data_IF_903431477844
#
_entry.id   IF_903431477844
#
_cell.length_a   1.000
_cell.length_b   1.000
_cell.length_c   1.000
_cell.angle_alpha   90.00
_cell.angle_beta   90.00
_cell.angle_gamma   90.00
#
_symmetry.space_group_name_H-M   'P 1'
#
loop_
_entity.id
_entity.type
_entity.pdbx_description
1 polymer ?
#
# COMPACT_ATOMS: atom_id res chain seq x y z
N UNK A 1 1.14 -23.53 31.93
CA UNK A 1 0.70 -22.23 30.75
C UNK A 1 1.51 -20.87 30.72
N UNK A 2 2.43 -21.10 29.64
CA UNK A 2 2.92 -19.75 29.80
C UNK A 2 2.19 -18.81 28.64
N UNK A 3 1.54 -17.68 29.10
CA UNK A 3 1.01 -16.63 27.97
C UNK A 3 2.60 -15.92 28.09
N UNK A 4 2.89 -15.77 26.88
CA UNK A 4 3.96 -15.08 27.08
C UNK A 4 3.83 -13.29 26.85
N UNK A 5 4.09 -12.69 27.62
CA UNK A 5 3.19 -11.09 27.51
C UNK A 5 4.13 -10.51 26.29
N UNK A 6 2.96 -10.25 25.09
CA UNK A 6 3.27 -9.07 24.22
C UNK A 6 4.23 -7.52 25.41
N UNK A 7 5.19 -7.72 25.74
CA UNK A 7 5.46 -6.35 26.24
C UNK A 7 5.58 -5.28 25.19
N UNK A 8 4.11 -4.30 25.67
CA UNK A 8 3.94 -3.05 25.17
C UNK A 8 4.68 -2.16 25.43
N UNK A 9 6.20 -2.19 25.14
CA UNK A 9 6.96 -1.16 25.56
C UNK A 9 7.36 -0.09 23.87
N UNK A 10 5.92 0.77 23.71
CA UNK A 10 6.25 1.61 22.38
C UNK A 10 4.91 2.76 22.43
N UNK A 11 5.50 3.87 22.27
CA UNK A 11 4.65 4.79 21.83
C UNK A 11 4.04 4.79 20.59
N UNK A 12 4.42 3.82 19.99
CA UNK A 12 3.70 3.62 18.48
C UNK A 12 3.35 2.32 18.23
N UNK A 13 2.36 2.04 17.42
CA UNK A 13 2.20 0.78 17.46
C UNK A 13 3.07 0.13 16.27
N UNK A 14 3.01 -1.22 16.26
CA UNK A 14 4.41 -2.05 15.56
C UNK A 14 3.92 -3.48 16.31
N UNK A 15 3.40 -4.64 14.86
CA UNK A 15 3.10 -5.63 15.61
C UNK A 15 3.20 -6.62 13.54
N UNK A 16 3.36 -7.47 13.85
CA UNK A 16 4.06 -8.93 13.02
C UNK A 16 2.90 -9.95 12.70
N UNK A 17 2.29 -9.69 11.40
CA UNK A 17 1.34 -10.33 10.74
C UNK A 17 1.33 -11.42 10.11
N UNK A 18 0.77 -12.21 9.88
CA UNK A 18 0.56 -13.38 8.79
C UNK A 18 -0.08 -12.85 7.53
N UNK A 19 0.29 -12.28 6.13
CA UNK A 19 -0.05 -11.82 5.21
C UNK A 19 -0.75 -12.89 4.01
N UNK A 20 -2.42 -12.65 4.17
CA UNK A 20 -2.79 -13.11 2.72
C UNK A 20 -3.29 -12.67 1.74
N UNK A 21 -3.31 -13.35 0.23
CA UNK A 21 -4.13 -12.12 -1.19
C UNK A 21 -5.60 -11.53 -0.44
N UNK A 22 -6.30 -11.05 -0.93
CA UNK A 22 -7.35 -10.04 -1.19
C UNK A 22 -8.49 -11.68 -1.62
N UNK A 23 -7.68 -12.69 -2.31
CA UNK A 23 -8.25 -13.84 -2.93
C UNK A 23 -9.11 -14.40 -1.72
N UNK A 24 -8.47 -14.04 -0.52
CA UNK A 24 -9.14 -15.31 0.57
C UNK A 24 -10.11 -14.34 1.16
N UNK A 25 -10.80 -13.44 1.11
CA UNK A 25 -12.33 -12.48 1.37
C UNK A 25 -12.28 -12.57 -0.28
N UNK A 26 -13.91 -12.27 0.53
CA UNK A 26 -14.94 -11.72 -1.11
C UNK A 26 -15.14 -10.72 -1.16
N UNK A 27 -14.26 -9.79 -1.20
CA UNK A 27 -13.77 -8.42 -1.46
C UNK A 27 -12.51 -7.52 -2.85
N UNK A 28 -13.49 -7.82 -3.98
CA UNK A 28 -12.49 -7.48 -5.47
C UNK A 28 -11.98 -6.16 -5.43
N UNK A 29 -12.90 -4.96 -4.64
CA UNK A 29 -12.08 -3.85 -4.62
C UNK A 29 -10.94 -3.50 -3.59
N UNK A 30 -10.62 -4.17 -3.01
CA UNK A 30 -9.40 -4.11 -2.46
C UNK A 30 -8.23 -4.44 -3.66
N UNK A 31 -8.19 -5.04 -3.99
CA UNK A 31 -7.04 -5.12 -5.52
C UNK A 31 -7.07 -3.76 -6.21
N UNK A 32 -8.06 -2.66 -5.97
CA UNK A 32 -8.04 -1.06 -6.46
C UNK A 32 -7.61 -0.26 -6.01
N UNK A 33 -6.77 -1.01 -5.24
CA UNK A 33 -6.28 0.50 -3.75
C UNK A 33 -5.38 -0.18 -2.87
N UNK A 34 -4.61 0.68 -2.20
CA UNK A 34 -3.47 0.47 -1.05
C UNK A 34 -4.15 -0.08 0.10
N UNK A 35 -5.28 -0.31 0.35
CA UNK A 35 -5.90 -0.58 1.77
C UNK A 35 -5.44 -2.10 2.07
N UNK A 36 -5.34 -2.40 3.48
CA UNK A 36 -5.30 -3.24 4.03
C UNK A 36 -6.70 -3.64 5.03
N UNK A 37 -7.08 -4.92 4.98
CA UNK A 37 -8.04 -5.72 6.13
C UNK A 37 -6.78 -6.13 7.47
N UNK A 38 -7.04 -5.36 8.14
CA UNK A 38 -6.68 -6.02 9.79
C UNK A 38 -7.88 -6.48 10.61
N UNK A 39 -7.02 -7.24 11.78
CA UNK A 39 -7.38 -7.32 13.07
C UNK A 39 -8.65 -6.48 13.63
N UNK A 40 -9.59 -6.67 14.57
CA UNK A 40 -9.87 -6.17 15.90
C UNK A 40 -9.46 -5.62 16.50
N UNK A 41 -8.45 -6.54 17.06
CA UNK A 41 -7.47 -6.29 18.06
C UNK A 41 -6.92 -5.07 17.75
N UNK A 42 -6.28 -4.80 16.06
CA UNK A 42 -5.46 -3.96 15.97
C UNK A 42 -6.06 -2.35 15.83
N UNK A 43 -7.24 -2.30 15.62
CA UNK A 43 -8.13 -0.96 16.02
C UNK A 43 -8.10 -0.94 17.59
N UNK A 44 -8.66 -1.92 18.31
CA UNK A 44 -8.47 -1.64 19.75
C UNK A 44 -6.65 -0.99 20.26
N UNK A 45 -5.81 -1.29 19.84
CA UNK A 45 -4.29 -0.95 20.45
C UNK A 45 -4.28 0.54 19.72
N UNK A 46 -4.73 0.59 18.10
CA UNK A 46 -4.71 2.10 17.74
C UNK A 46 -5.18 2.95 18.27
N UNK A 47 -6.49 2.68 18.88
CA UNK A 47 -7.11 3.61 19.75
C UNK A 47 -6.63 3.79 21.21
N UNK A 48 -6.24 2.66 21.92
CA UNK A 48 -5.48 3.22 23.26
C UNK A 48 -4.55 4.42 22.99
N UNK A 49 -3.63 3.78 21.93
CA UNK A 49 -2.46 4.68 21.26
C UNK A 49 -2.84 6.65 20.69
N UNK A 50 -4.22 6.44 20.37
CA UNK A 50 -4.87 7.73 20.23
C UNK A 50 -4.52 8.07 19.14
N UNK A 51 -4.49 7.20 18.37
CA UNK A 51 -4.19 7.23 16.45
C UNK A 51 -5.07 7.75 16.10
N UNK A 52 -5.08 9.20 15.44
CA UNK A 52 -6.04 9.67 14.43
C UNK A 52 -6.06 9.45 12.91
N UNK A 53 -7.25 9.39 12.55
CA UNK A 53 -7.34 9.01 11.46
C UNK A 53 -6.65 10.26 10.05
N UNK A 54 -5.93 10.27 8.89
CA UNK A 54 -6.46 9.08 8.68
C UNK A 54 -4.75 7.52 8.97
N UNK A 55 -5.64 6.47 8.86
CA UNK A 55 -4.31 5.36 9.61
C UNK A 55 -3.20 5.16 8.63
N UNK A 56 -2.35 5.35 8.59
CA UNK A 56 -1.38 4.77 7.92
C UNK A 56 -0.01 3.76 8.23
N UNK A 57 0.34 3.06 7.30
CA UNK A 57 0.90 1.82 8.08
C UNK A 57 2.57 1.53 6.66
N UNK A 58 3.32 1.57 7.57
CA UNK A 58 4.75 0.73 6.92
C UNK A 58 4.53 -0.37 7.12
N UNK A 59 4.72 -1.42 6.04
CA UNK A 59 4.79 -2.60 5.94
C UNK A 59 6.17 -3.06 5.89
N UNK A 60 7.03 -3.83 6.20
CA UNK A 60 7.97 -4.49 6.00
C UNK A 60 8.31 -5.70 6.14
N UNK A 61 8.94 -6.71 4.82
CA UNK A 61 9.11 -7.61 4.54
C UNK A 61 10.50 -7.57 4.97
N UNK A 62 11.37 -8.42 6.36
CA UNK A 62 12.79 -8.34 7.11
C UNK A 62 13.29 -9.35 6.30
N UNK A 63 12.79 -10.28 5.75
CA UNK A 63 14.10 -11.31 5.04
C UNK A 63 14.23 -10.37 3.51
N UNK A 64 13.17 -9.75 2.95
CA UNK A 64 13.95 -8.77 1.37
C UNK A 64 14.23 -7.81 1.68
N UNK A 65 14.08 -6.62 2.89
CA UNK A 65 14.14 -5.60 3.43
C UNK A 65 13.41 -4.52 2.75
N UNK A 66 12.33 -5.09 1.94
CA UNK A 66 11.16 -4.12 1.23
C UNK A 66 10.57 -3.48 2.00
N UNK A 67 10.26 -2.48 1.69
CA UNK A 67 8.96 -1.62 2.50
C UNK A 67 7.90 -0.99 1.65
N UNK A 68 6.55 -1.44 1.56
CA UNK A 68 5.97 0.08 1.54
C UNK A 68 4.64 0.38 2.25
N UNK A 69 4.22 1.02 1.75
CA UNK A 69 2.88 1.64 2.64
C UNK A 69 1.37 1.58 2.03
N UNK A 70 0.61 1.50 3.17
CA UNK A 70 -0.82 1.21 3.16
C UNK A 70 -1.82 2.42 3.84
N UNK A 71 -2.75 2.20 3.49
CA UNK A 71 -3.47 2.38 4.38
C UNK A 71 -4.63 1.24 5.29
N UNK A 72 -5.45 1.29 6.04
CA UNK A 72 -6.56 0.09 6.13
C UNK A 72 -8.00 0.90 5.77
N UNK A 73 -8.73 -0.40 5.06
CA UNK A 73 -10.39 -0.40 4.53
C UNK A 73 -10.82 -0.60 5.92
N UNK A 74 -10.50 -1.71 6.70
CA UNK A 74 -11.49 -2.50 7.73
C UNK A 74 -10.74 -3.29 8.28
N UNK A 75 -11.41 -3.72 9.76
CA UNK A 75 -10.95 -4.52 10.96
C UNK A 75 -11.82 -5.50 11.37
N UNK A 76 -11.72 -6.25 10.23
CA UNK A 76 -12.26 -7.67 10.00
C UNK A 76 -11.40 -8.92 9.93
N UNK A 77 -10.65 -8.83 9.68
CA UNK A 77 -9.65 -10.18 9.52
C UNK A 77 -9.36 -10.88 10.87
N UNK A 78 -9.68 -12.55 10.59
CA UNK A 78 -8.91 -13.21 11.98
C UNK A 78 -7.29 -12.56 12.79
N UNK A 79 -7.85 -13.20 13.70
CA UNK A 79 -6.85 -12.74 15.20
C UNK A 79 -5.22 -13.09 14.23
N UNK A 80 -4.48 -12.40 13.90
CA UNK A 80 -2.71 -12.91 13.70
C UNK A 80 -2.66 -12.58 12.14
N UNK A 81 -3.69 -12.54 11.44
CA UNK A 81 -4.03 -12.31 9.94
C UNK A 81 -4.09 -10.90 9.65
N UNK A 82 -3.57 -10.45 8.58
CA UNK A 82 -4.16 -9.44 7.68
C UNK A 82 -4.09 -9.84 6.04
N UNK A 83 -4.91 -9.53 5.48
CA UNK A 83 -5.61 -9.08 4.03
C UNK A 83 -4.78 -8.26 3.22
N UNK A 84 -4.43 -8.19 2.23
CA UNK A 84 -3.80 -7.09 1.39
C UNK A 84 -4.00 -7.72 -0.28
N UNK A 85 -3.84 -6.41 -1.01
CA UNK A 85 -3.78 -6.61 -2.62
C UNK A 85 -2.70 -7.41 -3.51
N UNK A 86 -3.24 -8.45 -4.35
CA UNK A 86 -1.95 -8.91 -4.34
C UNK A 86 -0.60 -8.52 -5.36
N UNK A 87 -1.05 -7.16 -5.86
CA UNK A 87 0.41 -6.40 -6.51
C UNK A 87 1.41 -6.21 -5.13
N UNK A 88 1.03 -5.50 -4.11
CA UNK A 88 1.08 -5.81 -2.68
C UNK A 88 2.17 -6.37 -2.43
N UNK A 89 1.59 -7.25 -2.07
CA UNK A 89 2.53 -8.73 -2.24
C UNK A 89 3.70 -8.93 -2.89
N UNK A 90 3.55 -9.00 -3.82
CA UNK A 90 4.65 -8.81 -5.25
C UNK A 90 5.88 -7.98 -4.81
N UNK A 91 5.10 -6.54 -4.62
CA UNK A 91 6.28 -5.46 -4.34
C UNK A 91 6.74 -5.87 -2.93
N UNK A 92 6.57 -6.61 -1.99
CA UNK A 92 7.23 -6.81 -0.62
C UNK A 92 8.01 -7.95 -0.90
N UNK A 93 7.66 -9.06 -1.73
CA UNK A 93 8.05 -10.59 -2.27
C UNK A 93 7.87 -11.22 -0.95
N UNK A 94 6.31 -10.87 -0.70
CA UNK A 94 5.49 -11.94 0.40
C UNK A 94 4.51 -13.53 -0.71
N UNK A 95 4.81 -14.52 0.32
CA UNK A 95 4.16 -15.30 0.08
C UNK A 95 2.61 -15.39 0.41
N UNK A 96 1.97 -16.45 0.58
CA UNK A 96 0.83 -16.57 1.00
C UNK A 96 1.01 -17.29 2.71
N UNK A 97 0.61 -16.80 3.68
CA UNK A 97 0.76 -17.14 5.09
C UNK A 97 2.41 -16.41 5.32
N UNK A 98 3.06 -15.54 4.77
CA UNK A 98 4.53 -15.21 5.39
C UNK A 98 3.87 -14.06 6.28
N UNK A 99 5.01 -13.58 6.88
CA UNK A 99 5.32 -12.88 7.97
C UNK A 99 5.75 -11.53 7.28
N UNK A 100 4.40 -10.34 7.95
CA UNK A 100 5.38 -8.69 7.20
C UNK A 100 4.94 -7.98 8.91
N UNK A 101 5.69 -6.97 8.82
CA UNK A 101 5.69 -6.08 9.90
C UNK A 101 5.15 -5.00 9.61
N UNK A 102 4.26 -5.03 10.80
CA UNK A 102 3.15 -3.64 10.67
C UNK A 102 3.20 -2.67 11.08
N UNK A 103 3.80 -1.39 11.10
CA UNK A 103 4.32 -0.31 11.97
C UNK A 103 3.14 1.10 11.61
N UNK A 104 2.63 1.64 12.49
CA UNK A 104 1.59 3.01 12.07
C UNK A 104 2.81 3.88 12.47
N UNK A 105 2.58 4.91 11.26
CA UNK A 105 3.50 6.10 10.42
C UNK A 105 2.34 7.31 10.24
N UNK A 106 3.30 8.42 10.49
CA UNK A 106 2.81 9.45 9.54
C UNK A 106 3.60 9.95 8.56
N UNK A 107 2.88 10.09 7.38
CA UNK A 107 3.32 10.32 5.82
C UNK A 107 3.54 11.83 5.81
N UNK A 108 3.83 12.85 5.78
CA UNK A 108 4.20 13.86 4.22
C UNK A 108 3.47 14.10 3.42
N UNK A 109 2.47 15.19 3.39
CA UNK A 109 1.84 14.88 2.27
C UNK A 109 2.96 15.44 0.69
N UNK A 110 2.51 14.38 -0.14
CA UNK A 110 3.38 14.28 -1.22
C UNK A 110 2.82 15.32 -2.23
N UNK A 111 4.07 16.27 -2.77
CA UNK A 111 4.06 17.47 -3.69
C UNK A 111 4.44 17.10 -5.08
N UNK A 112 4.82 16.06 -5.07
CA UNK A 112 5.43 15.68 -6.33
C UNK A 112 5.57 13.95 -6.63
N UNK A 113 5.44 13.45 -7.47
CA UNK A 113 5.25 11.65 -7.83
C UNK A 113 5.94 11.87 -9.23
N UNK A 114 6.76 10.66 -9.79
CA UNK A 114 7.32 10.45 -11.18
C UNK A 114 6.79 8.82 -11.31
N UNK A 115 6.31 9.00 -12.06
CA UNK A 115 5.66 7.94 -12.10
C UNK A 115 5.78 7.01 -14.06
N UNK A 116 6.36 5.93 -13.84
CA UNK A 116 7.06 5.20 -15.26
C UNK A 116 5.71 4.08 -15.34
N UNK A 117 5.29 4.21 -17.11
CA UNK A 117 4.27 3.20 -17.11
C UNK A 117 5.64 1.69 -17.76
N UNK A 118 4.62 0.66 -17.38
CA UNK A 118 5.10 -0.69 -17.71
C UNK A 118 5.54 -0.68 -19.49
N UNK A 119 4.48 -0.27 -19.77
CA UNK A 119 4.03 -0.31 -21.50
C UNK A 119 3.70 0.77 -21.92
N UNK A 120 3.66 1.18 -23.32
CA UNK A 120 3.37 2.31 -24.24
C UNK A 120 1.41 1.86 -24.26
N UNK A 121 1.24 0.82 -23.89
CA UNK A 121 0.01 0.52 -24.15
C UNK A 121 -1.04 1.56 -23.35
N UNK A 122 -0.18 1.99 -21.81
CA UNK A 122 -0.89 3.08 -21.29
C UNK A 122 -0.76 4.12 -21.14
N UNK A 123 -0.10 4.75 -22.34
CA UNK A 123 0.23 5.78 -23.05
C UNK A 123 -0.53 6.03 -23.94
N UNK A 124 -1.26 5.18 -24.96
CA UNK A 124 -2.38 5.51 -26.20
C UNK A 124 -3.50 5.36 -25.70
N UNK A 125 -4.20 5.26 -24.41
CA UNK A 125 -5.22 5.21 -23.72
C UNK A 125 -5.90 6.83 -24.31
N UNK A 126 -7.15 7.34 -24.41
CA UNK A 126 -7.51 8.57 -24.66
C UNK A 126 -7.32 9.39 -23.69
N UNK A 127 -7.59 8.82 -22.43
CA UNK A 127 -7.22 9.61 -21.25
C UNK A 127 -6.78 9.20 -19.80
N UNK A 128 -5.41 9.13 -19.82
CA UNK A 128 -4.38 7.99 -19.11
C UNK A 128 -4.46 9.15 -17.93
N UNK A 129 -4.42 10.26 -17.85
CA UNK A 129 -4.41 11.06 -16.21
C UNK A 129 -5.91 11.33 -15.86
N UNK A 130 -7.19 11.27 -16.62
CA UNK A 130 -7.90 10.59 -15.62
C UNK A 130 -8.19 9.36 -15.62
N UNK A 131 -7.43 8.68 -15.57
CA UNK A 131 -7.75 7.14 -15.00
C UNK A 131 -7.18 6.86 -13.78
N UNK A 132 -5.67 7.34 -14.35
CA UNK A 132 -4.43 7.33 -12.78
C UNK A 132 -5.05 8.28 -11.94
N UNK A 133 -5.63 9.07 -12.06
CA UNK A 133 -6.43 10.34 -10.85
C UNK A 133 -7.21 9.53 -10.27
N UNK A 134 -8.24 9.00 -10.96
CA UNK A 134 -9.31 8.02 -10.38
C UNK A 134 -9.30 6.79 -9.77
N UNK A 135 -7.87 5.98 -10.22
CA UNK A 135 -7.02 5.33 -9.31
C UNK A 135 -6.24 5.56 -8.23
N UNK A 136 -5.64 6.86 -8.12
CA UNK A 136 -4.94 7.42 -6.65
C UNK A 136 -6.06 7.98 -6.05
N UNK A 137 -7.45 8.05 -6.19
CA UNK A 137 -8.13 7.90 -5.43
C UNK A 137 -8.20 7.21 -4.29
N UNK A 138 -8.43 6.04 -4.73
CA UNK A 138 -8.52 5.28 -4.31
C UNK A 138 -7.22 4.63 -2.97
N UNK A 139 -5.98 5.40 -3.28
CA UNK A 139 -5.39 5.14 -3.02
C UNK A 139 -4.93 6.11 -1.51
N UNK A 140 -4.03 5.85 -0.57
CA UNK A 140 -3.69 6.62 0.38
C UNK A 140 -2.35 7.35 0.78
N UNK A 141 -1.54 6.50 -0.09
CA UNK A 141 -0.01 6.52 0.08
C UNK A 141 0.67 5.92 -0.96
N UNK A 142 1.69 6.50 -1.93
CA UNK A 142 3.03 6.00 -2.12
C UNK A 142 3.93 6.06 -1.43
N UNK A 143 4.80 4.65 -2.39
CA UNK A 143 6.56 4.87 -2.54
C UNK A 143 7.36 4.81 -3.36
N UNK A 144 7.99 5.33 -3.19
CA UNK A 144 9.46 5.51 -4.47
C UNK A 144 9.94 3.78 -4.29
N UNK A 145 10.07 2.87 -5.69
CA UNK A 145 10.23 1.81 -5.85
C UNK A 145 9.02 0.80 -5.31
N UNK A 146 7.81 1.11 -5.42
CA UNK A 146 6.50 -0.02 -5.25
C UNK A 146 5.90 0.49 -6.87
N UNK A 147 5.57 -0.59 -7.78
CA UNK A 147 4.79 -0.75 -8.48
C UNK A 147 3.42 -0.93 -8.28
N UNK A 148 2.18 -0.11 -8.45
CA UNK A 148 1.18 -0.26 -8.46
C UNK A 148 0.49 -0.32 -9.43
N UNK A 149 -0.72 -1.18 -9.11
CA UNK A 149 -1.67 -1.57 -10.03
C UNK A 149 -2.64 -0.96 -10.74
N UNK A 150 -3.37 -0.34 -12.10
CA UNK A 150 -4.27 0.49 -12.46
C UNK A 150 -5.21 -0.68 -13.40
N UNK A 151 -6.11 -0.44 -13.05
CA UNK A 151 -7.20 -1.53 -13.25
C UNK A 151 -7.99 -0.72 -14.77
N UNK A 152 -8.28 -1.07 -16.10
CA UNK A 152 -9.15 0.06 -16.96
C UNK A 152 -8.98 -0.99 -18.29
N UNK A 153 -10.54 -0.92 -18.29
CA UNK A 153 -10.73 -1.85 -19.51
C UNK A 153 -10.33 -3.56 -19.63
N UNK A 154 -10.55 -4.05 -18.41
CA UNK A 154 -10.45 -5.02 -17.85
C UNK A 154 -9.27 -5.51 -18.03
N UNK A 155 -8.39 -5.00 -18.43
CA UNK A 155 -6.21 -5.06 -18.41
C UNK A 155 -5.88 -4.23 -17.07
N UNK A 156 -5.10 -5.24 -16.93
CA UNK A 156 -4.51 -4.63 -15.71
C UNK A 156 -3.05 -3.90 -16.38
N UNK A 157 -3.05 -2.51 -15.76
CA UNK A 157 -1.47 -2.01 -16.16
C UNK A 157 -0.36 -1.53 -14.77
N UNK A 158 0.52 -1.66 -14.74
CA UNK A 158 1.52 -1.61 -14.13
C UNK A 158 1.97 -0.53 -14.21
N UNK A 159 2.40 0.47 -13.35
CA UNK A 159 3.16 1.54 -13.05
C UNK A 159 3.93 1.87 -12.28
N UNK A 160 5.53 1.90 -11.62
CA UNK A 160 6.58 2.61 -10.94
C UNK A 160 6.44 3.30 -10.82
N UNK A 161 6.59 3.49 -9.16
CA UNK A 161 6.74 4.84 -8.30
C UNK A 161 8.21 5.04 -8.83
N UNK A 162 8.45 5.37 -9.15
CA UNK A 162 10.50 6.35 -9.53
C UNK A 162 10.70 6.80 -8.39
N UNK A 163 9.97 8.35 -8.14
CA UNK A 163 10.65 8.90 -7.18
C UNK A 163 9.38 9.92 -6.52
N UNK A 164 9.74 10.08 -5.16
CA UNK A 164 8.51 11.13 -4.22
C UNK A 164 8.78 11.68 -3.68
N UNK A 165 8.25 12.75 -3.60
CA UNK A 165 8.64 14.07 -2.92
C UNK A 165 7.42 14.70 -1.66
N UNK A 166 8.13 15.07 -0.14
CA UNK A 166 9.26 15.17 -0.31
C UNK A 166 10.06 14.35 0.67
N UNK A 167 9.46 12.93 0.56
CA UNK A 167 10.27 11.54 1.39
C UNK A 167 9.96 10.52 0.19
N UNK A 168 10.29 8.98 0.76
CA UNK A 168 10.14 8.26 -0.09
C UNK A 168 8.48 7.50 0.17
N UNK A 169 8.41 7.53 1.33
CA UNK A 169 6.62 7.29 1.60
C UNK A 169 6.35 8.79 1.57
N UNK A 170 4.77 9.15 0.61
CA UNK A 170 4.18 10.25 1.02
C UNK A 170 2.74 9.84 1.03
N UNK A 171 1.87 10.53 1.87
CA UNK A 171 0.33 10.40 2.03
C UNK A 171 -0.16 11.35 0.79
N UNK A 172 -1.18 10.58 0.14
CA UNK A 172 -1.98 11.56 -1.37
C UNK A 172 -3.11 11.64 -0.95
N UNK A 173 -3.69 11.81 0.52
CA UNK A 173 -5.05 11.59 0.83
C UNK A 173 -5.42 13.23 0.69
N UNK A 174 -6.41 13.66 -0.11
CA UNK A 174 -6.36 15.23 -0.46
C UNK A 174 -5.63 15.73 -0.54
N UNK A 175 -4.91 15.72 -1.12
CA UNK A 175 -3.31 16.42 -1.62
C UNK A 175 -3.53 16.74 -3.37
N UNK A 176 -3.08 17.49 -3.75
CA UNK A 176 -2.79 18.27 -5.15
C UNK A 176 -0.98 18.07 -5.13
N UNK A 177 -1.05 16.83 -5.46
CA UNK A 177 0.29 16.32 -5.84
C UNK A 177 0.57 16.41 -7.37
N UNK A 178 1.61 17.26 -7.60
CA UNK A 178 2.63 16.54 -9.05
C UNK A 178 2.70 15.76 -9.62
N UNK A 179 2.50 15.25 -10.95
CA UNK A 179 2.68 14.33 -11.58
C UNK A 179 3.44 14.67 -12.89
N UNK A 180 4.98 13.65 -12.65
CA UNK A 180 5.73 13.77 -13.91
C UNK A 180 5.78 11.96 -14.73
N UNK A 181 5.54 12.10 -16.12
CA UNK A 181 5.72 10.53 -16.70
C UNK A 181 7.03 10.36 -16.99
N UNK A 182 7.73 9.36 -16.95
CA UNK A 182 9.18 8.98 -17.25
C UNK A 182 8.69 7.70 -18.21
N UNK A 183 9.65 7.93 -19.93
CA UNK A 183 9.31 7.33 -20.52
C UNK A 183 9.10 5.47 -20.11
N UNK A 184 7.99 4.93 -21.09
CA UNK A 184 7.76 3.30 -20.26
C UNK A 184 9.01 2.59 -20.41
N UNK A 185 8.91 1.32 -19.92
CA UNK A 185 9.83 0.59 -19.81
C UNK A 185 10.30 -0.35 -21.06
N UNK A 186 9.18 -0.78 -21.84
CA UNK A 186 9.28 -0.75 -23.10
C UNK A 186 9.88 -0.41 -24.35
N UNK A 187 9.81 1.03 -24.19
CA UNK A 187 10.17 1.86 -24.97
C UNK A 187 11.53 1.47 -25.46
N UNK A 188 11.60 0.74 -26.90
CA UNK A 188 12.57 0.53 -27.89
C UNK A 188 12.28 2.12 -28.44
N UNK A 189 13.77 2.22 -28.56
CA UNK A 189 14.23 3.47 -29.62
C UNK A 189 14.35 3.28 -31.24
#
# INVERSE_FOLDING_TARGET
MFFDGYGYHGRSFEQTYRCYPASFIDKPQLENGDKIIMPPSALDRLASLHIDYPMLFELRNDSTERVSHCGVLEFIAEEGMIYMPYWMMENLCLQEGDIVTVKNVTLPKGKYVKLQPHTKDFLDISNPKAILETTLRNFSCLTTGDSIMVAYNNKKYYIDIVETKPSNGISIIETDCEVDFAPPLDYKE
#
